data_IF_019271516632
#
_entry.id   IF_019271516632
#
_cell.length_a   1.000
_cell.length_b   1.000
_cell.length_c   1.000
_cell.angle_alpha   90.00
_cell.angle_beta   90.00
_cell.angle_gamma   90.00
#
_symmetry.space_group_name_H-M   'P 1'
#
loop_
_entity.id
_entity.type
_entity.pdbx_description
1 polymer ?
#
# COMPACT_ATOMS: atom_id res chain seq x y z
N UNK A 1 -23.96 -13.57 0.62
CA UNK A 1 -24.84 -13.43 1.62
C UNK A 1 -24.51 -11.74 1.59
N UNK A 2 -26.13 -10.91 1.05
CA UNK A 2 -26.20 -9.67 1.26
C UNK A 2 -26.78 -9.29 2.35
N UNK A 3 -25.99 -9.27 3.66
CA UNK A 3 -26.52 -8.76 4.68
C UNK A 3 -27.70 -7.41 4.46
N UNK A 4 -28.39 -7.21 5.32
CA UNK A 4 -29.52 -6.38 5.37
C UNK A 4 -28.37 -5.07 6.03
N UNK A 5 -27.34 -4.35 4.88
CA UNK A 5 -26.65 -3.76 5.50
C UNK A 5 -26.90 -1.90 5.66
N UNK A 6 -27.09 -1.17 6.29
CA UNK A 6 -27.95 0.28 5.76
C UNK A 6 -26.30 0.98 5.05
N UNK A 7 -26.17 0.73 3.86
CA UNK A 7 -25.46 1.52 2.85
C UNK A 7 -26.30 2.73 2.19
N UNK A 8 -25.59 4.33 2.25
CA UNK A 8 -26.07 5.65 1.68
C UNK A 8 -26.19 5.02 0.05
N UNK A 9 -27.04 5.61 -0.79
CA UNK A 9 -27.59 6.06 -1.57
C UNK A 9 -26.20 5.99 -2.72
N UNK A 10 -25.43 6.87 -2.80
CA UNK A 10 -24.36 7.10 -3.59
C UNK A 10 -23.06 5.58 -3.47
N UNK A 11 -23.46 4.89 -2.32
CA UNK A 11 -22.53 3.63 -2.41
C UNK A 11 -23.11 2.58 -3.26
N UNK A 12 -24.52 2.38 -2.92
CA UNK A 12 -25.80 1.15 -3.37
C UNK A 12 -25.21 1.66 -5.19
N UNK A 13 -25.01 2.87 -5.23
CA UNK A 13 -25.20 2.99 -6.86
C UNK A 13 -24.02 2.47 -7.32
N UNK A 14 -22.78 2.99 -6.48
CA UNK A 14 -21.32 2.13 -6.77
C UNK A 14 -21.46 0.58 -6.91
N UNK A 15 -21.69 0.57 -5.82
CA UNK A 15 -21.47 -0.83 -5.77
C UNK A 15 -22.56 -1.63 -7.03
N UNK A 16 -23.87 -1.16 -7.55
CA UNK A 16 -24.55 -1.68 -8.53
C UNK A 16 -23.65 -0.90 -9.54
N UNK A 17 -23.01 -0.21 -10.05
CA UNK A 17 -22.53 -0.18 -11.46
C UNK A 17 -21.25 -0.58 -11.47
N UNK A 18 -20.56 -0.83 -10.19
CA UNK A 18 -19.31 -2.07 -10.01
C UNK A 18 -19.58 -3.23 -10.38
N UNK A 19 -20.75 -3.93 -9.74
CA UNK A 19 -21.40 -5.16 -10.50
C UNK A 19 -21.73 -5.58 -11.85
N UNK A 20 -22.78 -4.35 -12.52
CA UNK A 20 -23.12 -4.38 -13.56
C UNK A 20 -21.48 -4.05 -14.43
N UNK A 21 -20.83 -3.18 -14.24
CA UNK A 21 -19.93 -2.44 -15.57
C UNK A 21 -18.81 -4.19 -15.30
N UNK A 22 -18.54 -4.96 -14.45
CA UNK A 22 -17.74 -6.31 -14.45
C UNK A 22 -18.40 -7.56 -14.13
N UNK A 23 -19.60 -7.53 -14.75
CA UNK A 23 -19.97 -8.51 -15.09
C UNK A 23 -19.58 -9.49 -13.48
N UNK A 24 -20.18 -9.07 -12.17
CA UNK A 24 -19.66 -10.06 -10.93
C UNK A 24 -20.83 -9.70 -10.00
N UNK A 25 -20.49 -10.00 -8.96
CA UNK A 25 -21.72 -9.87 -7.67
C UNK A 25 -20.28 -9.53 -6.70
N UNK A 26 -20.51 -8.75 -5.82
CA UNK A 26 -19.49 -8.51 -4.40
C UNK A 26 -20.30 -8.54 -3.19
N UNK A 27 -19.74 -9.76 -2.67
CA UNK A 27 -20.10 -9.92 -0.98
C UNK A 27 -19.55 -9.01 -0.17
N UNK A 28 -19.95 -8.36 0.68
CA UNK A 28 -19.81 -7.37 1.98
C UNK A 28 -19.56 -8.39 3.32
N UNK A 29 -18.60 -8.55 4.04
CA UNK A 29 -18.60 -9.23 5.21
C UNK A 29 -17.47 -7.93 5.88
N UNK A 30 -18.27 -8.09 7.50
CA UNK A 30 -18.22 -7.50 8.47
C UNK A 30 -17.34 -8.68 9.51
N UNK A 31 -15.89 -7.95 10.17
CA UNK A 31 -15.35 -9.06 10.52
C UNK A 31 -14.41 -8.27 11.95
N UNK A 32 -14.67 -8.72 12.84
CA UNK A 32 -13.74 -7.86 14.57
C UNK A 32 -12.26 -7.53 14.09
N UNK A 33 -11.81 -8.34 13.09
CA UNK A 33 -10.11 -8.60 13.01
C UNK A 33 -9.67 -8.26 12.29
N UNK A 34 -11.05 -7.71 11.25
CA UNK A 34 -10.13 -6.99 9.53
C UNK A 34 -9.41 -5.52 10.07
N UNK A 35 -8.56 -5.90 9.18
CA UNK A 35 -7.95 -4.86 8.67
C UNK A 35 -8.70 -3.37 9.02
N UNK A 36 -8.05 -2.22 9.42
CA UNK A 36 -8.63 -0.69 9.74
C UNK A 36 -9.01 -0.34 8.11
N UNK A 37 -8.00 -0.85 7.13
CA UNK A 37 -8.41 0.16 5.92
C UNK A 37 -8.84 -1.30 4.95
N UNK A 38 -9.70 -1.92 5.37
CA UNK A 38 -10.28 -3.40 4.98
C UNK A 38 -9.70 -4.06 3.73
N UNK A 39 -9.82 -5.25 3.52
CA UNK A 39 -9.42 -6.16 2.74
C UNK A 39 -9.93 -6.70 1.80
N UNK A 40 -9.88 -6.01 0.45
CA UNK A 40 -10.44 -6.68 -0.95
C UNK A 40 -9.81 -8.17 -1.41
N UNK A 41 -10.48 -9.26 -0.89
CA UNK A 41 -10.81 -10.68 -2.22
C UNK A 41 -11.06 -10.32 -3.66
N UNK A 42 -10.30 -10.28 -4.12
CA UNK A 42 -10.93 -10.25 -5.74
C UNK A 42 -10.83 -11.46 -6.40
N UNK A 43 -11.59 -11.79 -7.25
CA UNK A 43 -11.70 -13.38 -8.28
C UNK A 43 -10.46 -12.72 -9.34
N UNK A 44 -9.90 -11.70 -9.36
CA UNK A 44 -8.48 -11.24 -10.02
C UNK A 44 -7.32 -11.72 -9.86
N UNK A 45 -7.28 -11.50 -8.62
CA UNK A 45 -6.08 -12.14 -7.78
C UNK A 45 -6.01 -12.90 -7.34
N UNK A 46 -7.36 -14.01 -6.66
CA UNK A 46 -6.74 -14.78 -5.66
C UNK A 46 -7.81 -15.84 -6.28
N UNK A 47 -7.90 -15.99 -7.67
CA UNK A 47 -8.67 -17.46 -8.48
C UNK A 47 -10.03 -17.99 -7.38
N UNK A 48 -11.21 -16.70 -6.82
CA UNK A 48 -12.24 -17.05 -6.29
C UNK A 48 -12.89 -16.87 -7.08
N UNK A 49 -14.68 -17.27 -6.70
CA UNK A 49 -15.51 -17.29 -7.63
C UNK A 49 -16.41 -15.68 -7.51
N UNK A 50 -15.82 -15.23 -6.23
CA UNK A 50 -16.86 -14.01 -5.97
C UNK A 50 -15.57 -12.81 -5.13
N UNK A 51 -16.31 -11.51 -5.59
CA UNK A 51 -15.14 -10.44 -4.74
C UNK A 51 -16.04 -10.73 -3.31
N UNK A 52 -15.20 -10.27 -2.32
CA UNK A 52 -15.55 -9.79 -1.03
C UNK A 52 -14.94 -8.78 -0.57
N UNK A 53 -15.43 -8.03 -0.34
CA UNK A 53 -14.91 -6.62 0.94
C UNK A 53 -14.92 -6.89 2.14
N UNK A 54 -13.98 -6.82 2.94
CA UNK A 54 -14.02 -7.37 4.55
C UNK A 54 -13.50 -6.14 4.85
N UNK A 55 -14.38 -5.51 6.11
CA UNK A 55 -14.02 -4.49 6.71
C UNK A 55 -14.61 -4.59 8.50
N UNK A 56 -14.03 -3.69 9.44
CA UNK A 56 -14.09 -3.98 10.55
C UNK A 56 -15.71 -3.78 11.11
N UNK A 57 -15.83 -4.12 11.72
CA UNK A 57 -17.34 -4.85 12.82
C UNK A 57 -17.86 -3.41 12.92
N UNK A 58 -16.83 -2.91 13.75
CA UNK A 58 -16.97 -1.25 14.30
C UNK A 58 -17.41 -0.06 13.08
N UNK A 59 -16.90 -0.46 12.02
CA UNK A 59 -16.86 0.50 11.16
C UNK A 59 -18.70 0.48 10.69
N UNK A 60 -19.34 1.62 11.05
CA UNK A 60 -20.54 1.91 11.00
C UNK A 60 -21.03 3.68 10.44
N UNK A 61 -21.86 3.55 9.77
CA UNK A 61 -22.09 5.12 9.36
C UNK A 61 -21.20 5.26 7.83
N UNK A 62 -21.02 6.39 7.69
CA UNK A 62 -19.71 6.35 6.30
C UNK A 62 -18.74 6.12 6.55
N UNK A 63 -17.79 5.43 7.53
CA UNK A 63 -16.57 4.68 7.95
C UNK A 63 -16.54 3.53 6.89
N UNK A 64 -17.93 2.70 6.82
CA UNK A 64 -17.79 1.42 6.44
C UNK A 64 -18.32 1.76 4.69
N UNK A 65 -18.65 3.34 4.37
CA UNK A 65 -19.31 3.15 3.04
C UNK A 65 -17.91 4.19 2.21
N UNK A 66 -17.35 4.48 3.14
CA UNK A 66 -15.48 4.92 2.63
C UNK A 66 -14.97 3.61 2.25
N UNK A 67 -14.18 2.79 2.96
CA UNK A 67 -13.66 1.46 2.56
C UNK A 67 -14.71 0.58 2.06
N UNK A 68 -15.79 0.57 1.48
CA UNK A 68 -16.25 -0.04 0.42
C UNK A 68 -16.03 0.48 -0.46
N UNK A 69 -16.48 2.04 -0.83
CA UNK A 69 -15.69 2.89 -1.79
C UNK A 69 -14.56 2.68 -2.42
N UNK A 70 -13.56 2.70 -1.55
CA UNK A 70 -11.83 2.49 -1.68
C UNK A 70 -12.20 1.47 -2.51
N UNK A 71 -12.22 0.08 -2.09
CA UNK A 71 -12.34 -1.11 -2.12
C UNK A 71 -12.90 -1.53 -3.71
N UNK A 72 -14.19 -1.28 -3.88
CA UNK A 72 -15.02 -0.79 -5.12
C UNK A 72 -14.00 0.01 -6.40
N UNK A 73 -13.50 0.59 -5.99
CA UNK A 73 -12.47 1.82 -6.87
C UNK A 73 -11.40 0.87 -7.11
N UNK A 74 -10.43 0.11 -6.46
CA UNK A 74 -9.68 -0.75 -6.51
C UNK A 74 -10.11 -2.20 -7.18
N UNK A 75 -10.87 -2.47 -7.24
CA UNK A 75 -11.89 -3.74 -8.04
C UNK A 75 -12.04 -3.62 -9.11
N UNK A 76 -12.50 -2.13 -9.63
CA UNK A 76 -12.79 -1.42 -11.02
C UNK A 76 -11.63 -1.24 -12.05
N UNK A 77 -10.46 -0.65 -11.51
CA UNK A 77 -9.21 -1.23 -11.98
C UNK A 77 -8.40 -2.61 -12.54
N UNK A 78 -8.50 -3.37 -11.29
CA UNK A 78 -8.08 -4.53 -11.59
C UNK A 78 -9.12 -5.25 -12.61
N UNK A 79 -10.30 -5.35 -12.44
CA UNK A 79 -11.48 -5.70 -13.31
C UNK A 79 -11.56 -5.12 -14.59
N UNK A 80 -11.36 -3.74 -15.33
CA UNK A 80 -11.22 -3.21 -16.27
C UNK A 80 -9.56 -3.54 -16.55
N UNK A 81 -8.49 -3.64 -16.46
CA UNK A 81 -7.52 -4.57 -16.82
C UNK A 81 -7.60 -6.33 -17.18
N UNK A 82 -8.38 -6.86 -16.47
CA UNK A 82 -8.51 -8.16 -16.80
C UNK A 82 -9.83 -8.30 -17.70
N UNK A 83 -10.62 -7.54 -18.02
CA UNK A 83 -11.52 -7.31 -19.23
C UNK A 83 -10.92 -7.38 -20.31
N UNK A 84 -9.75 -5.75 -20.83
CA UNK A 84 -9.51 -4.70 -21.52
C UNK A 84 -7.74 -5.62 -22.18
N UNK A 85 -6.74 -6.32 -21.22
CA UNK A 85 -5.76 -6.40 -21.45
C UNK A 85 -5.60 -7.80 -20.44
N UNK A 86 -4.70 -7.84 -20.15
CA UNK A 86 -4.06 -8.81 -18.97
C UNK A 86 -3.76 -7.73 -17.77
N UNK A 87 -4.32 -8.08 -16.56
CA UNK A 87 -4.31 -8.06 -15.23
C UNK A 87 -2.95 -8.77 -14.74
N UNK A 88 -1.81 -7.86 -14.50
CA UNK A 88 -0.98 -8.30 -13.53
C UNK A 88 -0.57 -7.58 -12.80
N UNK A 89 0.25 -8.40 -11.40
CA UNK A 89 0.54 -7.91 -10.33
C UNK A 89 2.40 -8.08 -10.26
N UNK A 90 2.36 -7.55 -9.24
CA UNK A 90 3.75 -6.85 -8.66
C UNK A 90 4.24 -8.44 -7.82
N UNK A 91 5.11 -9.04 -8.33
CA UNK A 91 5.32 -10.18 -7.88
C UNK A 91 6.74 -10.19 -7.90
N UNK A 92 7.48 -11.67 -7.03
CA UNK A 92 8.88 -12.08 -6.97
C UNK A 92 9.14 -13.12 -7.09
N UNK A 93 9.98 -14.01 -7.77
CA UNK A 93 10.60 -14.91 -8.52
C UNK A 93 11.90 -15.16 -7.19
N UNK A 94 12.48 -16.48 -7.47
CA UNK A 94 14.14 -17.02 -7.12
C UNK A 94 15.03 -15.59 -7.16
N UNK A 95 14.96 -14.97 -8.66
CA UNK A 95 16.11 -14.40 -9.06
C UNK A 95 15.80 -13.12 -8.75
N UNK A 96 14.37 -12.72 -8.72
CA UNK A 96 14.38 -11.48 -8.01
C UNK A 96 14.48 -11.87 -6.08
N UNK A 97 14.64 -12.49 -5.25
CA UNK A 97 14.89 -12.80 -3.83
C UNK A 97 15.87 -12.56 -4.07
N UNK A 98 16.66 -13.25 -4.65
CA UNK A 98 18.16 -13.36 -4.78
C UNK A 98 18.66 -12.03 -4.79
N UNK A 99 18.36 -11.64 -5.93
CA UNK A 99 18.73 -9.87 -6.05
C UNK A 99 18.73 -9.13 -5.18
N UNK A 100 17.29 -9.13 -4.57
CA UNK A 100 16.99 -8.21 -3.27
C UNK A 100 17.70 -8.34 -1.84
N UNK A 101 17.77 -9.49 -1.64
CA UNK A 101 18.17 -10.26 -0.30
C UNK A 101 19.59 -9.57 -0.28
N UNK A 102 20.48 -10.06 -1.54
CA UNK A 102 22.02 -9.57 -1.92
C UNK A 102 22.14 -8.09 -1.58
N UNK A 103 21.37 -6.98 -2.22
CA UNK A 103 21.40 -5.90 -2.30
C UNK A 103 21.00 -5.24 -0.65
N UNK A 104 20.06 -5.80 -0.13
CA UNK A 104 20.15 -5.78 1.42
C UNK A 104 21.44 -5.67 2.15
N UNK A 105 21.98 -7.46 2.15
CA UNK A 105 22.75 -7.32 2.50
C UNK A 105 24.28 -6.36 2.34
N UNK A 106 24.71 -6.21 0.97
CA UNK A 106 25.58 -5.32 0.91
C UNK A 106 25.45 -3.75 1.59
N UNK A 107 23.88 -3.60 1.65
CA UNK A 107 23.93 -1.86 1.96
C UNK A 107 24.02 -2.26 3.18
N UNK A 108 23.31 -3.29 4.01
CA UNK A 108 23.64 -3.47 5.56
C UNK A 108 25.22 -3.71 6.09
N UNK A 109 26.15 -4.70 5.30
CA UNK A 109 27.46 -4.33 5.87
C UNK A 109 28.05 -3.12 5.84
N UNK A 110 27.49 -2.37 4.59
CA UNK A 110 28.31 -0.47 4.68
C UNK A 110 27.66 0.14 5.83
N UNK A 111 26.42 0.10 6.25
CA UNK A 111 25.75 0.65 7.44
C UNK A 111 26.76 0.18 8.79
N UNK A 112 26.77 -1.28 8.55
CA UNK A 112 27.41 -2.00 9.85
C UNK A 112 28.61 -1.74 10.28
N UNK A 113 29.27 -1.29 8.90
CA UNK A 113 31.30 -0.98 9.03
C UNK A 113 30.93 -0.07 9.67
N UNK A 114 30.05 1.42 10.21
CA UNK A 114 29.99 2.30 10.50
C UNK A 114 29.59 2.37 12.44
N UNK A 115 28.78 1.27 12.38
CA UNK A 115 28.49 1.21 13.93
C UNK A 115 29.60 0.76 14.79
N UNK A 116 29.81 0.99 16.40
CA UNK A 116 30.22 0.31 17.52
C UNK A 116 29.78 -0.69 17.89
N UNK A 117 27.68 -0.88 18.01
CA UNK A 117 27.65 -2.57 18.20
C UNK A 117 27.21 -2.92 16.75
N UNK A 118 27.65 -3.61 16.32
CA UNK A 118 27.36 -4.76 15.52
C UNK A 118 26.29 -5.49 15.41
N UNK A 119 25.37 -5.72 14.73
CA UNK A 119 23.86 -6.37 14.56
C UNK A 119 24.36 -7.77 14.83
N UNK A 120 24.04 -8.92 15.81
CA UNK A 120 24.17 -10.78 15.71
C UNK A 120 23.91 -10.46 13.95
N UNK A 121 24.75 -11.59 13.55
CA UNK A 121 24.82 -12.59 11.92
C UNK A 121 23.10 -12.72 11.76
N UNK A 122 22.84 -13.69 12.73
CA UNK A 122 21.34 -14.55 12.66
C UNK A 122 20.00 -13.53 13.00
N UNK A 123 20.18 -12.07 12.96
CA UNK A 123 19.51 -11.44 13.09
C UNK A 123 19.43 -10.80 11.77
N UNK A 124 20.70 -10.44 11.01
CA UNK A 124 21.26 -9.92 10.28
C UNK A 124 20.55 -10.86 8.89
N UNK A 125 20.55 -12.00 9.08
CA UNK A 125 20.41 -12.74 8.16
C UNK A 125 18.83 -13.12 8.04
N UNK A 126 18.27 -12.91 9.33
CA UNK A 126 16.55 -13.35 9.25
C UNK A 126 15.77 -11.41 8.80
N UNK A 127 16.83 -10.66 8.85
CA UNK A 127 15.95 -9.46 8.35
C UNK A 127 16.32 -8.93 6.86
N UNK A 128 17.07 -9.90 6.33
CA UNK A 128 17.43 -9.80 4.62
C UNK A 128 15.68 -10.15 4.07
N UNK A 129 15.72 -10.78 4.16
CA UNK A 129 14.00 -11.57 3.97
C UNK A 129 13.10 -10.73 4.06
N UNK A 130 12.91 -10.05 5.40
CA UNK A 130 11.96 -9.54 6.14
C UNK A 130 11.52 -8.19 5.27
N UNK A 131 12.66 -7.98 4.85
CA UNK A 131 12.21 -6.44 4.41
C UNK A 131 12.12 -6.23 2.72
N UNK A 132 12.61 -7.20 2.59
CA UNK A 132 12.44 -8.09 1.06
C UNK A 132 11.02 -8.01 0.63
N UNK A 133 10.12 -8.32 1.55
CA UNK A 133 8.82 -8.49 1.59
C UNK A 133 7.93 -7.54 1.62
N UNK A 134 8.82 -7.01 2.89
CA UNK A 134 8.14 -5.57 3.58
C UNK A 134 7.84 -4.83 2.22
N UNK A 135 9.21 -4.61 1.60
CA UNK A 135 9.16 -3.28 0.55
C UNK A 135 8.17 -3.88 -0.89
N UNK A 136 7.80 -5.35 -0.49
CA UNK A 136 7.06 -5.48 -1.86
C UNK A 136 5.58 -5.43 -1.27
N UNK A 137 5.07 -5.97 -0.23
CA UNK A 137 3.87 -5.24 0.54
C UNK A 137 3.62 -3.91 0.40
N UNK A 138 4.27 -3.02 0.65
CA UNK A 138 4.34 -1.54 0.61
C UNK A 138 3.85 -1.17 -0.73
N UNK A 139 5.05 -1.67 -1.71
CA UNK A 139 4.95 -1.30 -3.40
C UNK A 139 3.78 -1.63 -3.98
N UNK A 140 3.05 -2.72 -3.40
CA UNK A 140 1.75 -3.12 -4.01
C UNK A 140 0.40 -2.42 -3.17
N UNK A 141 0.57 -1.82 -1.98
CA UNK A 141 -0.02 -0.87 -1.62
C UNK A 141 -0.25 0.74 -2.06
N UNK A 142 1.43 1.32 -1.46
CA UNK A 142 1.04 2.57 -1.79
C UNK A 142 0.43 3.48 -3.20
N UNK A 143 0.84 3.09 -4.15
CA UNK A 143 1.01 3.60 -5.58
C UNK A 143 -0.57 3.53 -5.64
N UNK A 144 -1.31 2.50 -5.26
CA UNK A 144 -2.61 2.20 -5.47
C UNK A 144 -3.84 3.13 -4.12
N UNK A 145 -3.09 3.67 -3.55
CA UNK A 145 -3.54 3.87 -2.59
C UNK A 145 -3.90 5.31 -2.68
N UNK A 146 -2.78 5.89 -3.12
CA UNK A 146 -2.79 7.43 -3.69
C UNK A 146 -4.07 7.62 -4.76
N UNK A 147 -4.03 6.88 -5.58
CA UNK A 147 -5.04 6.87 -7.21
C UNK A 147 -6.52 7.00 -6.31
N UNK A 148 -6.68 5.68 -5.87
CA UNK A 148 -7.84 5.10 -5.03
C UNK A 148 -8.25 6.43 -3.89
N UNK A 149 -7.70 6.97 -3.38
CA UNK A 149 -7.99 7.93 -2.76
C UNK A 149 -8.27 9.09 -3.27
N UNK A 150 -7.75 9.76 -4.48
CA UNK A 150 -7.75 10.67 -5.42
C UNK A 150 -9.24 10.47 -5.95
N UNK A 151 -9.39 9.41 -6.43
CA UNK A 151 -10.31 8.54 -7.28
C UNK A 151 -11.72 8.50 -6.27
N UNK A 152 -11.87 8.36 -5.04
CA UNK A 152 -13.16 8.63 -4.09
C UNK A 152 -12.96 9.97 -3.86
N UNK A 153 -12.34 10.82 -3.49
CA UNK A 153 -12.47 12.19 -3.23
C UNK A 153 -13.29 13.21 -3.95
N UNK A 154 -12.78 12.64 -5.18
CA UNK A 154 -13.63 13.48 -6.72
C UNK A 154 -14.86 13.26 -6.97
N UNK A 155 -15.16 12.01 -6.74
CA UNK A 155 -16.45 10.99 -7.13
C UNK A 155 -17.01 11.33 -6.03
N UNK A 156 -17.10 11.38 -4.82
CA UNK A 156 -18.26 10.84 -3.91
C UNK A 156 -17.88 11.93 -2.86
N UNK A 157 -18.27 13.40 -2.98
CA UNK A 157 -18.43 14.11 -2.08
C UNK A 157 -18.77 14.19 -0.47
N UNK A 158 -20.12 13.16 -0.27
CA UNK A 158 -20.36 12.51 0.71
C UNK A 158 -19.69 12.62 1.88
N UNK A 159 -18.62 11.43 1.41
CA UNK A 159 -17.61 10.95 2.33
C UNK A 159 -16.35 11.45 2.38
N UNK A 160 -16.40 12.38 1.87
CA UNK A 160 -14.43 12.91 1.56
C UNK A 160 -14.31 13.75 3.32
N UNK A 161 -14.92 13.99 4.16
CA UNK A 161 -14.38 13.97 5.43
C UNK A 161 -14.22 12.80 6.33
N UNK A 162 -15.07 11.35 5.97
CA UNK A 162 -14.53 10.29 6.65
C UNK A 162 -13.81 9.25 5.95
N UNK A 163 -13.21 9.52 4.61
CA UNK A 163 -12.03 9.40 4.03
C UNK A 163 -10.41 10.60 4.80
N UNK A 164 -10.23 11.78 5.11
CA UNK A 164 -9.73 12.23 5.45
C UNK A 164 -9.42 12.34 6.92
N UNK A 165 -10.16 11.49 7.52
CA UNK A 165 -10.94 11.00 9.32
C UNK A 165 -9.82 9.49 9.14
N UNK A 166 -9.80 8.94 7.70
CA UNK A 166 -9.02 7.55 7.94
C UNK A 166 -8.19 7.66 7.35
N UNK A 167 -7.69 8.48 6.31
CA UNK A 167 -5.99 8.56 5.98
C UNK A 167 -5.18 9.07 7.03
N UNK A 168 -6.03 9.97 7.82
CA UNK A 168 -5.23 10.64 9.26
C UNK A 168 -5.19 9.21 10.68
N UNK A 169 -5.73 8.45 10.09
CA UNK A 169 -5.58 7.24 10.89
C UNK A 169 -4.82 6.52 10.44
N UNK A 170 -4.50 5.81 9.31
CA UNK A 170 -3.57 4.84 8.32
C UNK A 170 -2.20 5.52 8.80
N UNK A 171 -2.03 6.99 8.23
CA UNK A 171 -0.45 7.74 8.24
C UNK A 171 0.11 7.88 9.56
N UNK A 172 -0.77 7.82 10.91
CA UNK A 172 -0.40 7.47 12.06
C UNK A 172 0.60 6.16 12.40
N UNK A 173 -0.21 5.09 11.73
CA UNK A 173 0.29 3.68 11.99
C UNK A 173 1.17 3.49 10.89
N UNK A 174 1.37 4.30 10.43
CA UNK A 174 2.60 4.05 8.92
C UNK A 174 3.51 5.15 9.74
N UNK A 175 3.51 5.79 10.64
CA UNK A 175 4.62 6.56 10.87
C UNK A 175 5.22 5.78 12.26
N UNK A 176 4.35 4.48 12.53
CA UNK A 176 5.06 3.73 14.02
C UNK A 176 5.76 2.66 13.52
N UNK A 177 5.20 2.24 12.10
CA UNK A 177 5.84 1.34 11.05
C UNK A 177 7.70 1.14 11.77
N UNK A 178 7.93 -0.13 11.32
CA UNK A 178 9.72 -0.04 11.54
C UNK A 178 10.14 0.71 12.56
N UNK A 179 9.87 1.66 13.38
CA UNK A 179 10.04 2.55 13.95
C UNK A 179 10.56 1.71 15.21
N UNK A 180 10.43 0.61 15.94
CA UNK A 180 10.71 -0.53 17.31
C UNK A 180 12.16 -1.13 16.44
N UNK A 181 12.03 -1.28 14.97
CA UNK A 181 13.10 -1.57 13.95
C UNK A 181 14.13 -0.84 13.54
N UNK A 182 14.06 0.43 13.75
CA UNK A 182 14.99 1.79 13.32
C UNK A 182 16.73 1.57 13.74
N UNK A 183 17.32 0.35 14.73
CA UNK A 183 18.51 0.27 15.15
C UNK A 183 18.88 -1.03 14.47
N UNK A 184 18.04 -1.83 13.91
CA UNK A 184 18.36 -2.84 13.13
C UNK A 184 18.57 -3.05 11.65
N UNK A 185 17.13 -1.85 11.03
CA UNK A 185 16.86 -1.58 9.87
C UNK A 185 18.18 -1.21 9.32
N UNK A 186 19.19 -1.25 7.87
CA UNK A 186 19.94 -0.32 7.60
C UNK A 186 19.07 1.28 7.56
N UNK A 187 20.24 1.94 7.60
CA UNK A 187 19.40 3.58 7.53
C UNK A 187 18.88 4.04 6.28
N UNK A 188 19.13 3.43 4.86
CA UNK A 188 18.74 3.59 3.40
C UNK A 188 17.10 3.44 3.57
N UNK A 189 17.18 1.88 3.89
CA UNK A 189 15.87 1.12 4.23
C UNK A 189 14.49 2.15 4.59
N UNK A 190 15.32 2.57 5.78
CA UNK A 190 13.85 3.02 7.04
C UNK A 190 13.80 4.50 6.55
N UNK A 191 14.61 5.11 5.86
CA UNK A 191 14.32 6.22 4.72
C UNK A 191 13.14 5.89 3.72
N UNK A 192 13.62 5.25 3.06
CA UNK A 192 13.01 4.73 2.11
C UNK A 192 11.46 4.70 2.42
N UNK A 193 11.28 3.77 3.18
CA UNK A 193 9.80 3.09 3.52
C UNK A 193 9.25 4.56 3.88
N UNK A 194 10.11 5.60 5.14
CA UNK A 194 9.46 6.55 5.28
C UNK A 194 9.21 7.63 4.43
N UNK A 195 9.61 7.58 3.89
CA UNK A 195 9.72 8.67 2.34
C UNK A 195 8.56 8.34 1.49
N UNK A 196 8.18 7.07 1.34
CA UNK A 196 7.29 6.63 0.75
C UNK A 196 5.93 6.35 1.56
N UNK A 197 5.80 6.65 2.46
CA UNK A 197 4.57 7.30 3.11
C UNK A 197 4.20 8.77 3.48
N UNK A 198 5.53 9.29 3.87
CA UNK A 198 5.05 10.74 3.61
C UNK A 198 5.38 11.14 2.57
N UNK A 199 5.22 10.87 1.45
CA UNK A 199 4.91 11.08 -0.19
C UNK A 199 3.65 10.69 -0.64
N UNK A 200 2.99 9.98 -0.32
CA UNK A 200 1.43 9.78 -0.02
C UNK A 200 1.29 10.65 0.35
N UNK A 201 1.15 10.65 2.06
CA UNK A 201 0.25 11.88 2.71
C UNK A 201 0.51 13.27 2.00
N UNK A 202 1.64 13.54 1.96
CA UNK A 202 1.68 15.09 1.15
C UNK A 202 0.61 15.14 -0.14
N UNK A 203 0.92 14.23 -0.67
CA UNK A 203 0.23 13.93 -2.28
C UNK A 203 -1.60 13.92 -2.03
N UNK A 204 -2.21 13.41 -1.00
CA UNK A 204 -3.18 13.11 -0.44
C UNK A 204 -3.33 14.81 0.24
N UNK A 205 -2.76 15.23 1.25
CA UNK A 205 -3.16 16.24 1.67
C UNK A 205 -3.24 17.97 0.67
N UNK A 206 -2.58 17.65 -0.16
CA UNK A 206 -2.74 18.32 -1.53
C UNK A 206 -3.88 18.12 -2.37
N UNK A 207 -4.46 16.76 -2.49
CA UNK A 207 -5.65 16.62 -3.39
C UNK A 207 -7.04 16.91 -2.71
N UNK A 208 -6.77 16.47 -1.06
CA UNK A 208 -7.56 16.56 -0.35
C UNK A 208 -8.45 18.42 0.43
N UNK A 209 -8.43 19.02 -0.29
CA UNK A 209 -8.55 20.45 0.45
C UNK A 209 -9.18 20.19 1.67
N UNK A 210 -8.51 21.03 2.66
CA UNK A 210 -8.86 20.82 4.13
C UNK A 210 -10.60 21.87 3.97
N UNK A 211 -10.42 22.90 3.28
CA UNK A 211 -11.73 24.09 3.15
C UNK A 211 -13.15 23.76 3.43
N UNK A 212 -13.71 22.57 3.29
CA UNK A 212 -14.74 21.55 3.32
C UNK A 212 -14.68 21.20 4.70
N UNK A 213 -13.49 20.85 5.30
CA UNK A 213 -13.30 19.95 7.02
C UNK A 213 -14.56 21.28 7.72
N UNK A 214 -15.44 20.69 8.49
CA UNK A 214 -15.45 21.23 9.60
C UNK A 214 -15.70 20.09 10.47
N UNK A 215 -14.42 19.74 11.03
CA UNK A 215 -14.72 18.14 12.03
C UNK A 215 -15.13 18.24 13.04
N UNK A 216 -15.43 19.39 13.57
CA UNK A 216 -16.13 19.79 14.72
C UNK A 216 -17.63 19.18 15.09
N UNK A 217 -18.03 19.14 13.91
CA UNK A 217 -19.93 18.93 13.74
C UNK A 217 -19.69 17.92 13.90
N UNK A 218 -19.31 16.95 12.94
CA UNK A 218 -19.57 15.58 12.65
C UNK A 218 -18.85 14.29 13.15
N UNK A 219 -17.75 14.38 13.59
CA UNK A 219 -16.81 13.56 14.45
C UNK A 219 -16.28 14.07 15.86
N UNK A 220 -16.81 13.78 16.76
CA UNK A 220 -16.35 14.71 18.22
C UNK A 220 -15.15 13.82 18.23
N UNK A 221 -14.14 13.20 18.01
CA UNK A 221 -12.78 12.72 18.42
C UNK A 221 -11.96 13.69 17.34
N UNK A 222 -12.27 14.80 16.50
CA UNK A 222 -11.91 15.62 15.30
C UNK A 222 -11.70 16.98 15.95
N UNK A 223 -12.24 17.44 17.45
CA UNK A 223 -12.82 18.74 17.94
C UNK A 223 -11.29 19.03 18.18
N UNK A 224 -9.99 18.23 18.83
CA UNK A 224 -8.92 18.29 18.69
C UNK A 224 -8.08 19.04 17.52
N UNK A 225 -8.59 18.86 16.47
CA UNK A 225 -7.94 19.38 15.28
C UNK A 225 -8.38 20.58 14.55
N UNK A 226 -9.02 21.46 15.48
CA UNK A 226 -10.29 22.35 14.90
C UNK A 226 -9.28 23.21 14.33
N UNK A 227 -8.29 23.46 14.07
CA UNK A 227 -7.12 24.87 14.13
C UNK A 227 -6.13 24.50 12.60
N UNK A 228 -6.01 22.94 12.79
CA UNK A 228 -4.95 22.74 11.41
C UNK A 228 -5.64 21.96 10.01
N UNK A 229 -4.73 22.86 9.15
CA UNK A 229 -5.11 22.18 8.14
C UNK A 229 -4.76 21.10 7.85
N UNK A 230 -4.74 19.84 7.09
CA UNK A 230 -4.49 18.40 6.63
C UNK A 230 -2.93 18.66 6.61
N UNK A 231 -2.79 19.34 5.51
CA UNK A 231 -1.23 19.43 5.31
C UNK A 231 -0.65 19.87 6.61
N UNK A 232 -0.90 20.51 7.15
CA UNK A 232 -0.16 21.33 8.65
C UNK A 232 -0.17 20.29 9.28
N UNK A 233 -1.21 19.12 9.71
CA UNK A 233 -1.65 18.32 10.69
C UNK A 233 -0.51 17.20 10.02
N UNK A 234 -0.83 16.94 8.20
CA UNK A 234 0.49 15.50 8.43
C UNK A 234 1.95 16.12 8.52
N UNK A 235 2.26 17.90 8.01
CA UNK A 235 3.96 18.07 8.15
C UNK A 235 4.14 17.60 9.65
N UNK A 236 3.32 18.33 10.77
CA UNK A 236 3.48 18.74 12.36
C UNK A 236 3.43 17.06 12.87
N UNK A 237 2.46 15.88 12.11
CA UNK A 237 2.74 14.56 12.62
C UNK A 237 4.42 13.99 12.50
N UNK A 238 4.85 14.27 11.33
CA UNK A 238 6.18 14.08 10.71
C UNK A 238 7.55 14.69 11.09
N UNK A 239 7.32 15.79 11.98
CA UNK A 239 8.48 16.47 12.23
C UNK A 239 8.92 15.96 13.79
N UNK A 240 9.06 14.57 13.69
CA UNK A 240 9.77 14.22 15.50
C UNK A 240 10.89 13.24 15.11
N UNK A 241 11.78 12.54 13.98
CA UNK A 241 12.80 11.61 13.81
C UNK A 241 13.87 11.56 13.12
N UNK A 242 14.28 11.38 12.67
CA UNK A 242 15.57 11.56 11.41
C UNK A 242 14.99 12.26 10.18
N UNK A 243 14.20 12.96 10.39
CA UNK A 243 13.33 13.39 9.35
C UNK A 243 14.18 14.61 7.82
N UNK A 244 15.12 14.89 8.16
CA UNK A 244 15.75 15.92 7.21
C UNK A 244 16.08 14.66 6.04
N UNK A 245 16.74 13.73 6.02
CA UNK A 245 16.84 12.63 5.14
C UNK A 245 15.72 12.08 4.26
N UNK A 246 14.60 11.71 5.05
CA UNK A 246 13.58 11.58 4.80
C UNK A 246 13.02 12.32 4.35
N UNK A 247 12.81 13.18 4.27
CA UNK A 247 11.97 14.68 3.36
C UNK A 247 12.42 15.00 2.22
N UNK A 248 13.62 14.60 1.92
CA UNK A 248 14.64 15.03 0.98
C UNK A 248 14.16 14.19 -0.23
N UNK A 249 13.93 12.59 0.23
CA UNK A 249 13.60 11.46 -0.70
C UNK A 249 12.39 11.44 -0.68
N UNK A 250 11.27 12.02 0.39
CA UNK A 250 10.04 11.96 0.16
C UNK A 250 9.43 13.15 -0.78
N UNK A 251 10.19 13.75 -0.91
CA UNK A 251 9.87 15.18 -1.50
C UNK A 251 9.85 14.99 -3.14
N UNK A 252 11.04 14.02 -3.39
CA UNK A 252 11.11 13.84 -4.50
C UNK A 252 10.28 12.19 -4.99
N UNK A 253 10.03 11.57 -4.07
CA UNK A 253 8.73 10.78 -3.95
C UNK A 253 7.46 11.10 -4.41
N UNK A 254 7.34 12.78 -4.01
CA UNK A 254 6.03 13.21 -4.39
C UNK A 254 6.00 13.63 -5.17
N UNK A 255 6.82 14.31 -5.97
CA UNK A 255 7.06 14.44 -7.46
C UNK A 255 6.79 13.18 -8.23
N UNK A 256 7.42 11.93 -8.02
CA UNK A 256 7.28 10.95 -8.68
C UNK A 256 5.29 10.87 -8.85
N UNK A 257 5.06 10.58 -7.47
CA UNK A 257 3.64 10.51 -7.45
C UNK A 257 3.03 11.52 -8.48
N UNK A 258 3.04 12.98 -8.45
CA UNK A 258 2.42 13.60 -9.07
C UNK A 258 2.60 13.99 -10.38
N UNK A 259 3.99 13.61 -10.99
CA UNK A 259 3.33 14.02 -12.59
C UNK A 259 2.47 12.89 -13.14
N UNK A 260 2.84 11.54 -13.03
CA UNK A 260 1.52 10.61 -13.15
C UNK A 260 0.19 11.25 -13.05
N UNK A 261 -0.39 11.32 -11.85
CA UNK A 261 -1.44 12.02 -11.27
C UNK A 261 -1.99 13.11 -11.55
N UNK A 262 -1.31 14.06 -11.94
CA UNK A 262 -1.67 15.61 -12.29
C UNK A 262 -2.07 15.34 -13.70
N UNK A 263 -2.40 14.21 -14.37
CA UNK A 263 -2.64 14.25 -16.22
C UNK A 263 -3.61 13.47 -15.81
N UNK A 264 -4.45 13.05 -14.79
CA UNK A 264 -5.67 12.51 -14.80
C UNK A 264 -6.64 13.39 -14.16
N UNK A 265 -7.31 12.75 -15.47
CA UNK A 265 -9.15 13.75 -15.49
C UNK A 265 -9.84 13.33 -14.27
N UNK A 266 -10.02 13.28 -13.43
CA UNK A 266 -10.69 12.10 -12.33
C UNK A 266 -12.17 12.26 -12.55
N UNK A 267 -13.15 13.69 -13.05
CA UNK A 267 -14.31 13.72 -13.34
C UNK A 267 -14.93 13.11 -14.57
N UNK A 268 -13.72 12.41 -15.36
CA UNK A 268 -14.71 11.77 -16.56
C UNK A 268 -15.57 10.95 -15.86
N UNK A 269 -16.16 10.29 -16.93
CA UNK A 269 -17.28 9.16 -17.21
C UNK A 269 -16.24 7.89 -16.53
N UNK A 270 -17.54 7.34 -15.43
CA UNK A 270 -16.64 5.92 -14.84
C UNK A 270 -16.63 4.86 -15.60
N UNK A 271 -16.34 4.52 -16.87
CA UNK A 271 -16.13 3.53 -17.70
C UNK A 271 -15.02 2.61 -17.90
N UNK A 272 -15.22 1.70 -18.21
CA UNK A 272 -14.09 0.41 -18.54
C UNK A 272 -12.34 1.08 -18.88
N UNK A 273 -12.95 1.75 -19.70
CA UNK A 273 -11.62 2.73 -20.42
C UNK A 273 -10.75 3.98 -19.09
N UNK A 274 -11.63 4.52 -18.63
CA UNK A 274 -11.08 5.09 -17.20
C UNK A 274 -10.30 4.72 -16.40
N UNK A 275 -11.06 3.36 -16.30
CA UNK A 275 -10.56 2.80 -15.04
C UNK A 275 -9.32 1.77 -15.49
N UNK A 276 -9.35 1.41 -16.51
CA UNK A 276 -7.92 0.91 -17.13
C UNK A 276 -6.68 1.66 -17.55
N UNK A 277 -7.15 3.08 -17.50
CA UNK A 277 -5.96 4.03 -17.85
C UNK A 277 -5.76 4.42 -16.23
N UNK A 278 -6.23 4.57 -15.32
CA UNK A 278 -5.78 4.87 -13.97
C UNK A 278 -5.31 3.21 -13.87
N UNK A 279 -5.48 1.90 -13.81
CA UNK A 279 -4.92 0.90 -13.75
C UNK A 279 -3.08 0.89 -14.22
N UNK A 280 -3.09 1.50 -15.34
CA UNK A 280 -2.03 1.76 -15.95
C UNK A 280 -0.97 2.62 -15.59
N UNK A 281 -1.78 3.64 -14.77
CA UNK A 281 -1.12 5.06 -14.07
C UNK A 281 -0.56 4.05 -12.84
N UNK A 282 -1.05 3.88 -12.68
CA UNK A 282 -0.56 2.89 -11.36
C UNK A 282 0.81 1.45 -11.47
N UNK A 283 0.57 1.16 -12.43
CA UNK A 283 1.76 0.20 -12.68
C UNK A 283 3.10 1.52 -13.19
N UNK A 284 2.99 2.80 -14.22
CA UNK A 284 3.89 3.27 -14.23
C UNK A 284 4.48 3.86 -13.09
N UNK A 285 3.71 4.52 -11.70
CA UNK A 285 3.44 4.70 -10.30
C UNK A 285 4.50 4.17 -10.17
N UNK A 286 4.38 3.12 -9.88
CA UNK A 286 5.34 1.89 -9.34
C UNK A 286 6.29 1.30 -9.47
N UNK A 287 6.51 1.39 -10.70
CA UNK A 287 7.56 1.60 -11.65
C UNK A 287 8.90 2.82 -11.59
N UNK A 288 8.08 3.96 -11.70
CA UNK A 288 9.02 4.90 -11.29
C UNK A 288 9.69 4.92 -9.63
N UNK A 289 8.84 4.50 -8.99
CA UNK A 289 8.98 4.36 -7.57
C UNK A 289 10.25 3.44 -7.03
N UNK A 290 10.05 2.10 -7.96
CA UNK A 290 10.89 1.17 -7.76
C UNK A 290 12.71 1.93 -8.39
N UNK A 291 12.52 2.41 -9.70
CA UNK A 291 13.45 2.92 -10.47
C UNK A 291 13.87 3.60 -9.41
N UNK A 292 13.53 4.76 -8.54
CA UNK A 292 14.13 5.81 -8.00
C UNK A 292 14.72 5.24 -6.66
N UNK A 293 13.81 3.96 -6.34
CA UNK A 293 14.43 3.13 -4.94
C UNK A 293 16.05 2.28 -5.25
N UNK A 294 16.31 2.49 -6.75
CA UNK A 294 16.78 1.04 -7.11
C UNK A 294 16.62 -0.07 -6.71
N UNK A 295 15.59 -0.25 -7.04
CA UNK A 295 14.99 -2.02 -6.83
C UNK A 295 14.28 -2.58 -8.22
N UNK A 296 14.43 -2.22 -8.99
CA UNK A 296 13.91 -2.62 -10.41
C UNK A 296 13.92 -4.37 -10.72
N UNK A 297 14.59 -4.82 -9.83
CA UNK A 297 15.38 -5.82 -10.17
C UNK A 297 14.87 -6.57 -9.29
N UNK A 298 13.97 -6.11 -8.01
CA UNK A 298 13.56 -6.90 -6.79
C UNK A 298 12.27 -7.76 -7.02
N UNK A 299 11.18 -6.72 -8.19
CA UNK A 299 10.07 -7.42 -8.76
C UNK A 299 9.52 -7.38 -10.06
N UNK A 300 8.23 -8.11 -10.23
CA UNK A 300 8.46 -8.42 -11.60
C UNK A 300 6.66 -8.35 -11.75
N UNK A 301 6.19 -7.83 -12.53
CA UNK A 301 5.03 -7.76 -13.48
C UNK A 301 4.51 -8.77 -13.86
N UNK A 302 3.29 -10.04 -13.34
CA UNK A 302 3.31 -11.35 -13.44
C UNK A 302 1.67 -11.91 -13.25
N UNK A 303 0.91 -12.66 -14.52
CA UNK A 303 -0.26 -12.87 -13.72
C UNK A 303 -0.07 -13.05 -12.17
N UNK A 304 -1.38 -12.98 -11.86
CA UNK A 304 -2.10 -13.30 -10.60
C UNK A 304 -1.59 -14.80 -9.84
N UNK A 305 -1.42 -15.61 -10.74
CA UNK A 305 -0.75 -17.30 -10.94
C UNK A 305 0.17 -17.30 -10.47
N UNK A 306 1.29 -16.38 -10.91
CA UNK A 306 2.80 -15.99 -10.45
C UNK A 306 2.57 -15.73 -9.29
N UNK A 307 1.99 -14.77 -8.81
CA UNK A 307 1.94 -14.25 -6.95
C UNK A 307 1.61 -15.35 -6.31
N UNK A 308 0.48 -15.95 -6.10
CA UNK A 308 0.18 -17.00 -5.90
C UNK A 308 1.15 -18.35 -5.47
N UNK A 309 1.65 -18.34 -6.68
CA UNK A 309 3.30 -19.80 -6.51
C UNK A 309 4.31 -18.82 -5.78
N UNK A 310 4.50 -17.71 -5.75
CA UNK A 310 5.90 -16.72 -5.08
C UNK A 310 5.43 -16.78 -3.71
N UNK A 311 4.08 -16.98 -3.47
CA UNK A 311 3.72 -17.14 -1.46
C UNK A 311 3.55 -18.62 -1.12
N UNK A 312 3.28 -19.33 -1.70
CA UNK A 312 3.53 -20.57 -1.40
C UNK A 312 5.28 -21.46 -1.73
N UNK A 313 5.81 -20.46 -2.28
CA UNK A 313 7.32 -21.09 -2.47
C UNK A 313 8.22 -20.46 -1.75
N UNK A 314 7.45 -19.18 -1.06
CA UNK A 314 8.44 -18.34 -0.23
C UNK A 314 9.79 -18.36 0.18
N UNK A 315 9.76 -19.68 1.50
CA UNK A 315 10.58 -20.28 1.96
C UNK A 315 11.12 -21.09 1.33
N UNK A 316 11.20 -21.63 0.19
CA UNK A 316 12.17 -21.58 -0.89
C UNK A 316 13.09 -21.34 -1.49
N UNK A 317 12.57 -19.97 -1.94
CA UNK A 317 13.00 -18.64 -2.45
C UNK A 317 14.48 -17.94 -1.90
N UNK A 318 13.57 -18.15 -0.36
CA UNK A 318 13.99 -17.54 0.74
C UNK A 318 15.86 -18.35 0.80
N UNK A 319 15.25 -19.97 1.23
CA UNK A 319 16.34 -20.92 1.41
C UNK A 319 17.63 -20.74 0.22
N UNK A 320 17.14 -20.67 -0.81
CA UNK A 320 18.00 -21.12 -2.07
C UNK A 320 19.04 -19.16 -2.70
N UNK A 321 17.95 -18.27 -1.82
CA UNK A 321 19.01 -16.95 -1.79
C UNK A 321 19.81 -16.79 -1.09
N UNK A 322 19.23 -17.41 0.23
CA UNK A 322 20.41 -17.53 1.75
C UNK A 322 21.59 -18.38 1.31
N UNK A 323 21.09 -19.16 0.46
CA UNK A 323 22.06 -20.42 0.22
C UNK A 323 23.53 -20.05 -1.34
N UNK A 324 22.75 -19.24 -1.92
CA UNK A 324 23.35 -18.02 -2.78
C UNK A 324 24.43 -16.77 -2.46
N UNK A 325 24.17 -16.61 -1.33
CA UNK A 325 24.51 -15.44 -0.80
C UNK A 325 25.87 -15.52 0.19
N UNK A 326 25.33 -17.02 1.20
CA UNK A 326 25.97 -17.43 1.92
C UNK A 326 26.74 -18.59 1.97
N UNK A 327 26.83 -19.24 0.86
CA UNK A 327 26.76 -20.92 0.78
C UNK A 327 26.73 -21.20 1.78
N UNK A 328 27.66 -22.69 1.86
CA UNK A 328 26.81 -23.98 2.78
C UNK A 328 27.26 -23.46 4.56
N UNK A 329 27.85 -22.20 4.83
CA UNK A 329 27.54 -21.29 5.73
C UNK A 329 26.34 -21.49 6.88
N UNK A 330 25.39 -21.65 6.02
CA UNK A 330 23.88 -21.51 6.91
C UNK A 330 23.33 -22.65 6.93
N UNK A 331 23.61 -24.24 6.36
CA UNK A 331 23.17 -25.41 5.98
C UNK A 331 23.10 -25.83 8.07
N UNK A 332 24.32 -25.92 8.68
CA UNK A 332 24.42 -25.94 9.74
C UNK A 332 23.39 -25.15 10.72
N UNK A 333 22.66 -24.05 10.45
CA UNK A 333 22.41 -23.21 11.46
C UNK A 333 20.58 -23.66 11.01
N UNK A 334 20.34 -23.85 10.38
CA UNK A 334 18.84 -24.16 10.28
C UNK A 334 18.47 -25.48 10.01
N UNK A 335 19.04 -26.38 10.16
CA UNK A 335 19.15 -27.94 10.60
C UNK A 335 18.29 -28.14 12.49
N UNK A 336 18.78 -27.10 12.84
CA UNK A 336 18.56 -26.95 14.28
C UNK A 336 17.27 -26.32 15.31
N UNK A 337 16.49 -25.42 13.72
CA UNK A 337 15.65 -24.83 14.25
C UNK A 337 14.27 -25.20 13.62
N UNK A 338 13.80 -26.37 13.31
CA UNK A 338 12.84 -27.00 12.78
C UNK A 338 12.51 -28.36 14.40
#
# INVERSE_FOLDING_TARGET
MKTDMPLSKPIRRFLQHTEETLDTEISLLRQPDADPGGTLVDKYTYDIDRNVIIFPAQYVGLLKDFIIAKHCTHLMMKGAAAKKAKFLVCSYNETSVYNGMRQIYIDALKDEAKKEKKLPVNKLIQLLFILFTHFNDDINELPWNAIINASVYHRMPKIRKTQLYHVMKESKNDMDEMMEQESIVPRRYFVLNKAMFYARDMFLAKTLPADELIPVINIPQMKKFNHLEVKEMLTTRWTHTAWYQSKVFGDNMLDIIQKPLGQVKWNEPPTLDYYYDLYKVGVLLTDNLLSYMTMRDWYVWEEPKHLLNAHENKVEYEKKALKKIFGDLIADAWEDQL
#
